data_IF_613917035506
#
_entry.id   IF_613917035506
#
_cell.length_a   1.000
_cell.length_b   1.000
_cell.length_c   1.000
_cell.angle_alpha   90.00
_cell.angle_beta   90.00
_cell.angle_gamma   90.00
#
_symmetry.space_group_name_H-M   'P 1'
#
loop_
_entity.id
_entity.type
_entity.pdbx_description
1 polymer ?
#
# COMPACT_ATOMS: atom_id res chain seq x y z
N UNK A 1 -44.07 -82.64 -53.93
CA UNK A 1 -42.92 -82.11 -52.85
C UNK A 1 -42.83 -82.29 -51.45
N UNK A 2 -41.53 -82.16 -51.14
CA UNK A 2 -41.53 -81.98 -49.41
C UNK A 2 -40.77 -80.47 -49.15
N UNK A 3 -41.57 -79.87 -48.28
CA UNK A 3 -40.53 -78.69 -47.97
C UNK A 3 -40.49 -78.42 -46.12
N UNK A 4 -39.32 -78.30 -45.89
CA UNK A 4 -39.57 -77.78 -44.38
C UNK A 4 -38.09 -77.27 -43.99
N UNK A 5 -38.94 -76.22 -43.24
CA UNK A 5 -37.45 -74.98 -42.57
C UNK A 5 -36.37 -75.85 -41.51
N UNK A 6 -36.28 -74.90 -41.03
CA UNK A 6 -35.27 -75.48 -39.98
C UNK A 6 -36.23 -75.89 -38.91
N UNK A 7 -36.99 -75.34 -38.16
CA UNK A 7 -37.74 -75.89 -37.55
C UNK A 7 -39.32 -75.98 -38.15
N UNK A 8 -40.14 -76.81 -37.40
CA UNK A 8 -41.63 -77.17 -37.55
C UNK A 8 -41.35 -78.82 -38.31
N UNK A 9 -42.84 -79.10 -38.85
CA UNK A 9 -43.25 -79.90 -39.71
C UNK A 9 -42.98 -80.09 -40.82
N UNK A 10 -42.91 -81.78 -41.22
CA UNK A 10 -42.84 -81.25 -43.25
C UNK A 10 -44.18 -81.45 -43.91
N UNK A 11 -44.39 -80.54 -44.10
CA UNK A 11 -45.10 -80.31 -45.67
C UNK A 11 -45.45 -81.09 -46.68
N UNK A 12 -46.02 -81.45 -47.04
CA UNK A 12 -46.08 -82.71 -47.86
C UNK A 12 -47.57 -82.08 -49.62
N UNK A 13 -46.65 -81.87 -50.28
CA UNK A 13 -47.48 -80.72 -51.06
C UNK A 13 -47.37 -82.15 -52.25
N UNK A 14 -48.73 -82.44 -52.68
CA UNK A 14 -48.97 -83.15 -54.16
C UNK A 14 -48.54 -82.21 -55.35
N UNK A 15 -48.70 -82.95 -56.70
CA UNK A 15 -49.06 -82.03 -58.10
C UNK A 15 -50.05 -80.72 -57.90
N UNK A 16 -49.85 -79.54 -58.01
CA UNK A 16 -50.70 -78.57 -58.27
C UNK A 16 -51.42 -78.09 -56.75
N UNK A 17 -50.78 -78.53 -55.86
CA UNK A 17 -50.87 -77.40 -54.60
C UNK A 17 -50.04 -77.08 -54.36
N UNK A 18 -50.78 -75.66 -54.16
CA UNK A 18 -50.21 -74.06 -53.51
C UNK A 18 -49.21 -74.13 -52.45
N UNK A 19 -47.96 -73.94 -52.27
CA UNK A 19 -46.91 -73.44 -51.71
C UNK A 19 -47.04 -72.05 -51.06
N UNK A 20 -47.92 -71.51 -50.01
CA UNK A 20 -47.79 -69.57 -49.65
C UNK A 20 -46.55 -69.91 -48.97
N UNK A 21 -46.02 -68.68 -49.11
CA UNK A 21 -44.81 -68.23 -48.55
C UNK A 21 -45.22 -66.70 -47.63
N UNK A 22 -45.16 -66.31 -47.16
CA UNK A 22 -45.52 -65.15 -46.11
C UNK A 22 -44.73 -64.62 -44.82
N UNK A 23 -44.40 -63.30 -45.73
CA UNK A 23 -43.72 -62.43 -44.48
C UNK A 23 -44.05 -61.31 -43.70
N UNK A 24 -45.48 -61.74 -43.26
CA UNK A 24 -46.45 -60.75 -42.81
C UNK A 24 -46.83 -59.06 -43.05
N UNK A 25 -46.07 -58.53 -43.76
CA UNK A 25 -46.50 -57.55 -44.07
C UNK A 25 -46.98 -57.34 -45.50
N UNK A 26 -47.95 -57.17 -45.95
CA UNK A 26 -49.04 -56.98 -47.14
C UNK A 26 -49.00 -55.43 -47.93
N UNK A 27 -48.48 -54.77 -47.06
CA UNK A 27 -48.67 -53.09 -47.84
C UNK A 27 -47.12 -53.10 -48.92
N UNK A 28 -46.91 -53.42 -50.15
CA UNK A 28 -45.81 -52.85 -50.44
C UNK A 28 -44.93 -51.78 -50.33
N UNK A 29 -45.41 -50.88 -50.30
CA UNK A 29 -45.16 -49.60 -49.37
C UNK A 29 -44.41 -49.60 -48.47
N UNK A 30 -44.63 -50.46 -47.84
CA UNK A 30 -44.21 -50.63 -46.06
C UNK A 30 -42.85 -51.90 -46.42
N UNK A 31 -42.28 -52.41 -47.56
CA UNK A 31 -41.69 -53.06 -47.85
C UNK A 31 -40.20 -52.35 -48.72
N UNK A 32 -39.05 -53.02 -48.07
CA UNK A 32 -37.78 -51.81 -48.43
C UNK A 32 -37.83 -52.69 -49.78
N UNK A 33 -37.30 -51.84 -50.96
CA UNK A 33 -37.48 -52.36 -52.62
C UNK A 33 -35.85 -52.32 -52.78
N UNK A 34 -35.27 -52.34 -51.93
CA UNK A 34 -33.59 -53.14 -52.38
C UNK A 34 -33.87 -54.34 -51.90
N UNK A 35 -33.09 -55.21 -52.49
CA UNK A 35 -32.77 -56.46 -52.45
C UNK A 35 -31.93 -57.01 -51.02
N UNK A 36 -32.49 -57.05 -49.73
CA UNK A 36 -32.08 -57.25 -48.77
C UNK A 36 -31.48 -58.56 -48.55
N UNK A 37 -32.31 -59.65 -48.96
CA UNK A 37 -32.05 -60.83 -48.81
C UNK A 37 -31.44 -62.12 -50.04
N UNK A 38 -30.67 -62.44 -50.04
CA UNK A 38 -29.76 -63.28 -50.75
C UNK A 38 -30.40 -64.97 -50.34
N UNK A 39 -30.86 -65.38 -51.53
CA UNK A 39 -30.93 -66.84 -51.81
C UNK A 39 -29.74 -67.91 -52.27
N UNK A 40 -29.11 -68.36 -51.76
CA UNK A 40 -28.13 -70.05 -51.89
C UNK A 40 -28.37 -70.73 -52.12
N UNK A 41 -28.34 -72.00 -53.36
CA UNK A 41 -28.21 -73.31 -53.02
C UNK A 41 -27.20 -74.12 -52.28
N UNK A 42 -27.40 -74.59 -51.49
CA UNK A 42 -26.37 -75.28 -50.44
C UNK A 42 -25.97 -76.74 -51.39
N UNK A 43 -26.81 -77.08 -52.55
CA UNK A 43 -26.00 -77.99 -53.00
C UNK A 43 -26.58 -79.65 -53.04
N UNK A 44 -27.36 -79.90 -51.60
CA UNK A 44 -27.94 -80.50 -50.58
C UNK A 44 -29.64 -80.66 -50.45
N UNK A 45 -30.73 -80.04 -51.79
CA UNK A 45 -31.82 -79.99 -51.83
C UNK A 45 -32.24 -79.11 -50.88
N UNK A 46 -31.02 -78.07 -50.30
CA UNK A 46 -31.12 -77.06 -49.65
C UNK A 46 -31.49 -75.18 -50.41
N UNK A 47 -31.87 -74.18 -49.69
CA UNK A 47 -31.42 -73.03 -49.70
C UNK A 47 -31.33 -72.09 -48.42
N UNK A 48 -30.14 -71.89 -48.60
CA UNK A 48 -29.64 -70.89 -47.48
C UNK A 48 -30.51 -69.47 -47.70
N UNK A 49 -30.82 -68.84 -46.73
CA UNK A 49 -31.31 -67.27 -46.57
C UNK A 49 -30.50 -66.88 -45.74
N UNK A 50 -29.85 -65.56 -46.17
CA UNK A 50 -29.25 -64.57 -45.78
C UNK A 50 -29.52 -62.88 -46.10
N UNK A 51 -29.27 -62.34 -44.74
CA UNK A 51 -28.84 -60.77 -45.15
C UNK A 51 -28.30 -60.13 -45.82
N UNK A 52 -28.55 -59.25 -46.44
CA UNK A 52 -27.19 -58.64 -47.20
C UNK A 52 -26.66 -57.44 -46.02
N UNK A 53 -24.80 -57.90 -46.14
CA UNK A 53 -23.87 -57.31 -45.52
C UNK A 53 -24.44 -55.39 -45.27
N UNK A 54 -24.97 -55.15 -46.15
CA UNK A 54 -25.26 -53.47 -45.99
C UNK A 54 -27.31 -53.83 -46.49
N UNK A 55 -27.95 -53.60 -45.09
CA UNK A 55 -28.82 -53.24 -45.49
C UNK A 55 -29.53 -51.95 -45.76
N UNK A 56 -30.33 -51.49 -46.95
CA UNK A 56 -30.64 -50.32 -47.77
C UNK A 56 -32.04 -50.11 -47.60
N UNK A 57 -32.71 -49.62 -48.18
CA UNK A 57 -34.15 -49.38 -48.08
C UNK A 57 -35.02 -48.97 -47.05
N UNK A 58 -34.42 -49.00 -45.83
CA UNK A 58 -35.38 -49.69 -44.37
C UNK A 58 -35.68 -47.91 -44.33
N UNK A 59 -36.16 -47.51 -43.44
CA UNK A 59 -37.08 -46.74 -42.67
C UNK A 59 -36.52 -45.97 -40.98
N UNK A 60 -36.41 -47.59 -40.48
CA UNK A 60 -35.81 -47.31 -39.18
C UNK A 60 -35.62 -49.07 -38.85
N UNK A 61 -35.16 -48.85 -37.54
CA UNK A 61 -34.51 -49.88 -36.60
C UNK A 61 -35.70 -49.84 -35.47
N UNK A 62 -36.38 -51.30 -34.56
CA UNK A 62 -37.12 -51.06 -33.46
C UNK A 62 -36.29 -51.97 -32.70
N UNK A 63 -35.85 -51.94 -31.51
CA UNK A 63 -35.36 -52.93 -30.44
C UNK A 63 -36.72 -52.59 -29.52
N UNK A 64 -37.35 -53.46 -28.90
CA UNK A 64 -38.32 -53.72 -28.46
C UNK A 64 -39.78 -53.31 -28.48
N UNK A 65 -40.73 -52.90 -27.74
CA UNK A 65 -42.04 -52.98 -28.15
C UNK A 65 -42.91 -51.53 -27.71
N UNK A 66 -43.93 -50.91 -28.09
CA UNK A 66 -44.55 -49.62 -27.71
C UNK A 66 -43.33 -48.38 -27.86
N UNK A 67 -43.78 -47.20 -26.82
CA UNK A 67 -43.04 -46.06 -27.15
C UNK A 67 -41.43 -45.97 -26.46
N UNK A 68 -41.80 -46.97 -25.43
CA UNK A 68 -40.11 -46.64 -24.99
C UNK A 68 -38.95 -47.67 -25.38
N UNK A 69 -39.57 -48.22 -26.94
CA UNK A 69 -38.65 -49.08 -27.70
C UNK A 69 -37.13 -48.44 -27.88
N UNK A 70 -35.89 -48.79 -28.66
CA UNK A 70 -34.77 -48.11 -29.07
C UNK A 70 -35.19 -48.30 -30.42
N UNK A 71 -34.76 -46.81 -30.93
CA UNK A 71 -35.41 -46.34 -32.36
C UNK A 71 -34.19 -46.33 -32.84
N UNK A 72 -33.64 -46.47 -33.78
CA UNK A 72 -33.03 -45.74 -34.90
C UNK A 72 -34.01 -45.33 -36.36
N UNK A 73 -34.27 -44.07 -36.46
CA UNK A 73 -34.77 -43.83 -37.15
C UNK A 73 -33.18 -43.46 -38.13
N UNK A 74 -33.60 -44.25 -39.82
CA UNK A 74 -33.17 -43.49 -40.85
C UNK A 74 -33.37 -42.25 -41.59
N UNK A 75 -34.74 -42.01 -41.52
CA UNK A 75 -35.44 -40.87 -42.18
C UNK A 75 -34.87 -39.43 -41.76
N UNK A 76 -35.06 -39.57 -40.36
CA UNK A 76 -34.81 -38.59 -39.63
C UNK A 76 -32.80 -38.22 -38.69
N UNK A 77 -32.82 -39.52 -39.40
CA UNK A 77 -31.16 -39.78 -38.57
C UNK A 77 -30.79 -39.72 -37.02
N UNK A 78 -31.40 -40.18 -36.39
CA UNK A 78 -31.30 -39.88 -34.86
C UNK A 78 -31.86 -41.71 -34.10
N UNK A 79 -31.07 -41.62 -32.81
CA UNK A 79 -30.94 -42.78 -32.01
C UNK A 79 -32.13 -41.72 -30.90
N UNK A 80 -32.91 -42.54 -30.65
CA UNK A 80 -33.81 -42.17 -29.21
C UNK A 80 -33.99 -43.23 -28.05
N UNK A 81 -34.20 -42.73 -27.01
CA UNK A 81 -34.52 -43.69 -25.85
C UNK A 81 -33.36 -45.04 -25.88
N UNK A 82 -32.02 -44.24 -25.67
CA UNK A 82 -30.64 -44.67 -25.30
C UNK A 82 -30.92 -44.36 -24.22
N UNK A 83 -30.16 -45.37 -22.84
CA UNK A 83 -29.93 -45.55 -21.87
C UNK A 83 -28.55 -44.60 -21.52
N UNK A 84 -27.64 -45.33 -22.04
CA UNK A 84 -25.92 -45.17 -22.24
C UNK A 84 -25.73 -45.21 -23.38
N UNK A 85 -24.60 -44.47 -24.06
CA UNK A 85 -23.77 -44.56 -24.94
C UNK A 85 -22.70 -44.89 -24.52
N UNK A 86 -21.40 -45.61 -24.63
CA UNK A 86 -20.37 -46.26 -24.47
C UNK A 86 -18.95 -46.11 -25.89
N UNK A 87 -18.17 -45.07 -26.16
CA UNK A 87 -17.30 -44.91 -27.11
C UNK A 87 -16.44 -45.82 -26.77
N UNK A 88 -15.78 -47.03 -26.84
CA UNK A 88 -15.29 -48.27 -26.08
C UNK A 88 -13.28 -47.45 -27.00
N UNK A 89 -12.38 -47.58 -25.78
CA UNK A 89 -11.31 -48.61 -26.31
C UNK A 89 -11.43 -49.99 -26.03
N UNK A 90 -10.45 -50.86 -25.80
CA UNK A 90 -10.70 -52.66 -25.54
C UNK A 90 -10.94 -53.20 -24.31
N UNK A 91 -10.67 -51.95 -23.61
CA UNK A 91 -11.10 -52.63 -22.07
C UNK A 91 -12.46 -51.62 -21.10
N UNK A 92 -12.86 -50.90 -22.01
CA UNK A 92 -14.10 -49.58 -21.60
C UNK A 92 -13.46 -48.59 -20.61
N UNK A 93 -12.07 -49.22 -20.04
CA UNK A 93 -11.43 -48.10 -18.94
C UNK A 93 -11.52 -46.87 -19.25
N UNK A 94 -11.16 -46.59 -20.34
CA UNK A 94 -10.50 -45.12 -21.06
C UNK A 94 -11.90 -44.19 -21.74
N UNK A 95 -13.25 -44.73 -21.59
CA UNK A 95 -14.41 -44.89 -22.71
C UNK A 95 -15.14 -43.51 -22.31
N UNK A 96 -15.38 -42.50 -23.67
CA UNK A 96 -16.18 -41.52 -23.45
C UNK A 96 -17.58 -42.12 -22.88
N UNK A 97 -18.49 -41.86 -22.08
CA UNK A 97 -19.63 -42.34 -22.04
C UNK A 97 -20.77 -41.13 -21.96
N UNK A 98 -21.72 -41.41 -22.91
CA UNK A 98 -22.75 -40.07 -22.33
C UNK A 98 -24.11 -41.54 -21.92
N UNK A 99 -24.37 -40.54 -20.40
CA UNK A 99 -25.58 -41.41 -19.66
C UNK A 99 -26.55 -40.28 -19.71
N UNK A 100 -27.63 -41.06 -20.96
CA UNK A 100 -29.25 -40.34 -20.84
C UNK A 100 -29.93 -40.44 -19.15
N UNK A 101 -29.20 -41.50 -18.36
CA UNK A 101 -30.26 -41.65 -17.01
C UNK A 101 -29.62 -40.16 -16.71
N UNK A 102 -28.59 -40.17 -15.68
CA UNK A 102 -27.92 -39.03 -14.99
C UNK A 102 -27.58 -37.99 -15.38
N UNK A 103 -27.68 -37.43 -17.25
CA UNK A 103 -27.80 -36.60 -18.17
C UNK A 103 -26.43 -35.78 -18.04
N UNK A 104 -24.95 -36.57 -18.19
CA UNK A 104 -23.85 -36.35 -17.98
C UNK A 104 -22.46 -36.92 -18.98
N UNK A 105 -21.74 -36.27 -19.31
CA UNK A 105 -20.70 -36.93 -20.41
C UNK A 105 -19.82 -37.08 -19.13
N UNK A 106 -18.67 -38.62 -19.28
CA UNK A 106 -17.89 -38.80 -18.48
C UNK A 106 -16.61 -39.25 -19.09
N UNK A 107 -15.47 -39.53 -18.50
CA UNK A 107 -14.36 -39.83 -19.45
C UNK A 107 -13.74 -38.69 -19.97
N UNK A 108 -13.96 -37.60 -20.15
CA UNK A 108 -13.22 -37.03 -20.52
C UNK A 108 -12.02 -36.47 -19.93
N UNK A 109 -10.54 -36.70 -21.13
CA UNK A 109 -9.56 -37.17 -20.24
C UNK A 109 -9.02 -35.46 -19.66
N UNK A 110 -9.53 -34.70 -20.34
CA UNK A 110 -8.87 -32.86 -19.88
C UNK A 110 -9.55 -32.75 -18.26
N UNK A 111 -9.08 -33.48 -17.32
CA UNK A 111 -9.64 -33.15 -15.74
C UNK A 111 -8.58 -32.02 -15.28
N UNK A 112 -7.76 -31.95 -16.29
CA UNK A 112 -6.68 -30.90 -15.08
C UNK A 112 -6.60 -29.62 -15.98
N UNK A 113 -6.34 -28.23 -15.73
CA UNK A 113 -5.72 -27.07 -16.44
C UNK A 113 -4.84 -27.21 -17.09
N UNK A 114 -4.29 -27.26 -18.18
CA UNK A 114 -2.71 -27.39 -18.58
C UNK A 114 -1.61 -26.58 -17.55
N UNK A 115 -0.35 -26.86 -17.12
CA UNK A 115 0.37 -26.37 -16.60
C UNK A 115 1.65 -25.83 -17.17
N UNK A 116 1.91 -26.36 -18.72
CA UNK A 116 3.02 -26.27 -19.15
C UNK A 116 2.66 -25.65 -20.31
N UNK A 117 2.07 -24.49 -20.06
CA UNK A 117 1.93 -23.84 -21.02
C UNK A 117 0.77 -23.72 -22.52
N UNK A 118 0.93 -25.57 -22.66
CA UNK A 118 -0.18 -26.09 -23.70
C UNK A 118 -1.46 -24.70 -23.69
N UNK A 119 -1.83 -24.92 -24.70
CA UNK A 119 -3.02 -24.15 -25.11
C UNK A 119 -3.57 -24.98 -25.09
N UNK A 120 -5.29 -24.44 -24.28
CA UNK A 120 -6.75 -25.14 -24.75
C UNK A 120 -7.02 -25.17 -25.85
N UNK A 121 -7.87 -26.06 -26.04
CA UNK A 121 -8.89 -25.92 -27.58
C UNK A 121 -9.82 -25.17 -27.31
N UNK A 122 -10.39 -23.91 -28.09
CA UNK A 122 -11.49 -23.42 -27.94
C UNK A 122 -12.77 -24.21 -27.96
N UNK A 123 -12.89 -24.91 -28.85
CA UNK A 123 -13.86 -26.14 -29.19
C UNK A 123 -14.32 -26.96 -28.28
N UNK A 124 -13.16 -27.28 -27.73
CA UNK A 124 -12.88 -28.39 -26.65
C UNK A 124 -13.88 -28.55 -25.58
N UNK A 125 -14.40 -29.54 -25.34
CA UNK A 125 -15.49 -29.94 -24.09
C UNK A 125 -14.75 -29.24 -22.44
N UNK A 126 -14.81 -29.14 -21.67
CA UNK A 126 -14.25 -28.82 -20.85
C UNK A 126 -14.69 -29.87 -19.28
N UNK A 127 -14.01 -30.16 -18.83
CA UNK A 127 -14.54 -30.95 -17.47
C UNK A 127 -14.48 -30.15 -16.19
N UNK A 128 -15.59 -31.22 -15.17
CA UNK A 128 -15.35 -30.50 -13.98
C UNK A 128 -14.74 -30.50 -13.01
N UNK A 129 -13.13 -31.13 -13.14
CA UNK A 129 -12.60 -31.07 -12.80
C UNK A 129 -11.45 -29.46 -13.10
N UNK A 130 -11.28 -29.74 -14.51
CA UNK A 130 -10.90 -28.04 -14.60
C UNK A 130 -11.80 -26.68 -14.39
N UNK A 131 -13.09 -26.83 -14.38
CA UNK A 131 -13.68 -25.94 -13.69
C UNK A 131 -13.34 -25.97 -12.45
N UNK A 132 -13.73 -26.74 -11.50
CA UNK A 132 -13.30 -26.44 -9.67
C UNK A 132 -11.85 -26.06 -9.85
N UNK A 133 -10.77 -26.58 -10.68
CA UNK A 133 -9.69 -25.35 -10.48
C UNK A 133 -9.61 -24.24 -10.91
N UNK A 134 -10.44 -23.71 -11.95
CA UNK A 134 -11.08 -22.13 -12.20
C UNK A 134 -11.33 -22.03 -10.99
N UNK A 135 -12.49 -21.82 -10.16
CA UNK A 135 -12.72 -21.41 -9.16
C UNK A 135 -12.26 -21.58 -7.91
N UNK A 136 -11.50 -22.45 -7.51
CA UNK A 136 -10.48 -22.28 -6.38
C UNK A 136 -9.71 -21.43 -6.84
N UNK A 137 -8.40 -21.34 -7.97
CA UNK A 137 -7.98 -20.17 -8.04
C UNK A 137 -8.58 -18.42 -8.25
N UNK A 138 -9.51 -18.75 -8.41
CA UNK A 138 -10.49 -17.12 -8.26
C UNK A 138 -10.56 -16.80 -6.76
N UNK A 139 -11.46 -17.91 -6.02
CA UNK A 139 -11.28 -18.16 -4.68
C UNK A 139 -9.76 -17.72 -3.93
N UNK A 140 -8.68 -17.53 -4.35
CA UNK A 140 -7.22 -17.90 -3.98
C UNK A 140 -7.09 -16.11 -4.83
N UNK A 141 -7.24 -15.88 -5.45
CA UNK A 141 -6.86 -14.59 -6.17
C UNK A 141 -7.87 -13.58 -4.95
N UNK A 142 -9.07 -13.79 -5.07
CA UNK A 142 -10.03 -13.09 -3.66
C UNK A 142 -9.20 -12.75 -2.21
N UNK A 143 -8.65 -13.84 -1.66
CA UNK A 143 -8.11 -13.99 -0.43
C UNK A 143 -6.95 -13.05 0.01
N UNK A 144 -6.51 -12.74 -1.40
CA UNK A 144 -4.72 -11.90 -1.33
C UNK A 144 -4.99 -10.58 -1.79
N UNK A 145 -6.29 -10.09 -2.08
CA UNK A 145 -6.86 -8.99 -3.01
C UNK A 145 -7.53 -7.88 -2.31
N UNK A 146 -6.95 -6.52 -2.19
CA UNK A 146 -7.50 -5.28 -1.51
C UNK A 146 -8.41 -4.86 -2.08
N UNK A 147 -9.71 -5.22 -2.07
CA UNK A 147 -11.15 -4.69 -2.19
C UNK A 147 -11.43 -3.51 -1.69
N UNK A 148 -12.55 -2.91 -2.80
CA UNK A 148 -13.41 -1.38 -2.35
C UNK A 148 -14.05 -2.19 -1.39
N UNK A 149 -15.01 -1.40 -0.60
CA UNK A 149 -15.84 -1.69 0.62
C UNK A 149 -16.99 -2.14 0.30
N UNK A 150 -17.96 -2.32 0.72
CA UNK A 150 -19.33 -2.67 0.38
C UNK A 150 -20.36 -1.97 1.25
N UNK A 151 -21.11 -1.20 0.23
CA UNK A 151 -22.29 -0.10 1.24
C UNK A 151 -23.63 -1.20 1.90
N UNK A 152 -24.65 -0.88 2.80
CA UNK A 152 -25.37 -1.80 3.66
C UNK A 152 -26.12 -2.41 2.50
N UNK A 153 -26.37 -2.20 1.05
CA UNK A 153 -27.31 -2.91 0.63
C UNK A 153 -26.58 -4.34 -0.24
N UNK A 154 -25.29 -4.20 0.25
CA UNK A 154 -24.55 -5.16 -0.76
C UNK A 154 -23.29 -4.46 -1.87
N UNK A 155 -23.85 -3.46 -2.57
CA UNK A 155 -23.59 -3.14 -3.86
C UNK A 155 -21.82 -2.46 -3.61
N UNK A 156 -20.92 -2.03 -4.47
CA UNK A 156 -19.68 -2.27 -4.32
C UNK A 156 -19.89 -0.52 -3.55
N UNK A 157 -18.90 -0.11 -2.91
CA UNK A 157 -18.43 1.07 -2.37
C UNK A 157 -17.16 1.52 -2.92
N UNK A 158 -16.83 2.05 -4.30
CA UNK A 158 -15.83 2.83 -4.37
C UNK A 158 -14.92 4.43 -3.97
N UNK A 159 -15.48 4.57 -2.84
CA UNK A 159 -14.65 5.81 -1.92
C UNK A 159 -14.49 4.95 -0.97
N UNK A 160 -13.85 4.02 -0.33
CA UNK A 160 -13.47 3.48 0.21
C UNK A 160 -12.60 1.90 0.21
N UNK A 161 -11.63 1.78 1.12
CA UNK A 161 -11.09 0.64 1.14
C UNK A 161 -11.20 -0.21 2.81
N UNK A 162 -10.85 -0.61 3.62
CA UNK A 162 -10.96 -1.23 4.67
C UNK A 162 -9.64 -2.66 4.66
N UNK A 163 -8.77 -2.05 5.17
CA UNK A 163 -7.61 -3.26 4.71
C UNK A 163 -7.77 -4.45 6.22
N UNK A 164 -7.91 -5.42 5.63
CA UNK A 164 -7.78 -6.43 6.38
C UNK A 164 -6.65 -7.21 7.52
N UNK A 165 -6.31 -6.01 8.20
CA UNK A 165 -4.95 -6.25 8.55
C UNK A 165 -5.62 -6.60 10.46
N UNK A 166 -6.71 -6.78 10.89
CA UNK A 166 -7.18 -7.17 12.25
C UNK A 166 -6.95 -6.04 13.29
N UNK A 167 -6.72 -6.22 14.25
CA UNK A 167 -6.35 -5.13 15.29
C UNK A 167 -4.97 -4.46 14.71
N UNK A 168 -4.07 -5.09 14.38
CA UNK A 168 -2.56 -4.53 14.39
C UNK A 168 -2.49 -3.63 12.68
N UNK A 169 -3.52 -3.09 12.08
CA UNK A 169 -3.64 -2.94 10.68
C UNK A 169 -2.87 -3.49 9.51
N UNK A 170 -2.35 -2.74 8.56
CA UNK A 170 -1.59 -3.65 7.33
C UNK A 170 -0.76 -2.33 7.11
N UNK A 171 0.66 -2.50 7.17
CA UNK A 171 1.30 -1.49 6.46
C UNK A 171 1.27 -1.82 5.05
N UNK A 172 1.08 -0.55 4.61
CA UNK A 172 1.51 -0.34 3.11
C UNK A 172 2.89 0.11 2.38
N UNK A 173 3.87 -0.76 2.05
CA UNK A 173 5.10 -0.17 1.46
C UNK A 173 5.19 -0.04 0.15
N UNK A 174 6.21 0.47 -0.64
CA UNK A 174 6.77 0.68 -1.53
C UNK A 174 6.08 1.96 -1.96
N UNK A 175 5.66 3.07 -0.89
CA UNK A 175 4.58 3.86 -1.99
C UNK A 175 5.57 5.02 -2.13
N UNK A 176 5.55 5.37 -3.15
CA UNK A 176 6.51 6.43 -3.81
C UNK A 176 6.17 8.11 -3.39
N UNK A 177 6.86 8.57 -3.69
CA UNK A 177 6.42 10.37 -2.92
C UNK A 177 5.34 10.80 -3.90
N UNK A 178 4.36 11.00 -3.05
CA UNK A 178 3.03 11.70 -3.48
C UNK A 178 3.06 13.34 -3.98
N UNK A 179 2.60 14.23 -4.90
CA UNK A 179 3.15 15.36 -4.39
C UNK A 179 1.98 16.03 -3.15
N UNK A 180 3.03 17.07 -2.93
CA UNK A 180 2.64 17.43 -1.51
C UNK A 180 2.07 18.98 -2.35
N UNK A 181 0.71 19.26 -2.47
CA UNK A 181 -0.23 20.06 -2.60
C UNK A 181 -1.59 20.61 -2.65
N UNK A 182 -1.75 21.54 -2.63
CA UNK A 182 -3.56 21.52 -1.83
C UNK A 182 -4.52 20.47 -2.58
N UNK A 183 -4.87 20.51 -3.63
CA UNK A 183 -5.92 19.50 -4.57
C UNK A 183 -5.11 17.98 -4.41
N UNK A 184 -4.02 17.52 -4.13
CA UNK A 184 -3.45 16.31 -4.40
C UNK A 184 -4.34 14.84 -3.47
N UNK A 185 -4.77 13.66 -4.20
CA UNK A 185 -5.10 12.57 -3.62
C UNK A 185 -4.06 11.52 -3.44
N UNK A 186 -2.93 11.70 -4.22
CA UNK A 186 -1.57 11.04 -3.73
C UNK A 186 -1.21 10.44 -2.31
N UNK A 187 -0.82 9.41 -1.87
CA UNK A 187 -0.74 9.00 -0.76
C UNK A 187 0.51 9.47 -0.51
N UNK A 188 0.90 9.86 0.73
CA UNK A 188 2.74 10.92 1.17
C UNK A 188 2.94 9.19 2.00
N UNK A 189 4.53 8.76 2.03
CA UNK A 189 5.30 8.35 2.64
C UNK A 189 5.91 8.55 3.66
N UNK A 190 6.35 7.41 4.42
CA UNK A 190 7.20 8.12 5.69
C UNK A 190 8.34 9.50 5.54
N UNK A 191 9.18 8.94 4.55
CA UNK A 191 10.27 9.89 3.96
C UNK A 191 9.82 11.45 3.93
N UNK A 192 8.87 11.59 3.27
CA UNK A 192 7.90 13.27 2.93
C UNK A 192 7.79 13.01 4.52
N UNK A 193 6.82 12.80 5.20
CA UNK A 193 6.65 12.94 6.68
C UNK A 193 7.68 13.10 7.70
N UNK A 194 8.79 12.33 7.50
CA UNK A 194 10.53 12.70 7.83
C UNK A 194 10.88 13.68 7.97
N UNK A 195 10.63 14.23 6.27
CA UNK A 195 11.21 15.63 6.12
C UNK A 195 11.02 17.04 6.74
N UNK A 196 9.54 16.69 6.92
CA UNK A 196 8.49 17.73 7.71
C UNK A 196 8.77 18.00 9.09
N UNK A 197 9.04 17.12 9.81
CA UNK A 197 9.10 16.08 11.15
C UNK A 197 10.35 16.82 11.56
N UNK A 198 11.43 16.90 10.69
CA UNK A 198 13.04 17.52 11.25
C UNK A 198 12.87 19.03 11.35
N UNK A 199 11.82 19.55 11.34
CA UNK A 199 11.76 20.91 11.96
C UNK A 199 12.37 22.17 11.03
N UNK A 200 12.69 23.16 11.96
CA UNK A 200 13.44 24.49 11.35
C UNK A 200 14.63 24.37 12.61
N UNK A 201 16.00 25.12 11.96
CA UNK A 201 17.16 25.45 13.18
C UNK A 201 16.55 26.89 13.05
N UNK A 202 16.97 27.44 14.31
CA UNK A 202 17.43 28.83 14.81
C UNK A 202 18.71 28.83 15.66
N UNK A 203 18.83 30.29 14.83
CA UNK A 203 20.49 30.46 15.36
C UNK A 203 20.67 32.00 16.22
N UNK A 204 21.69 32.10 16.73
CA UNK A 204 21.87 33.21 16.88
C UNK A 204 23.20 33.87 16.51
N UNK A 205 23.22 35.18 15.94
CA UNK A 205 24.05 36.23 15.37
C UNK A 205 24.58 35.13 14.30
N UNK A 206 25.37 34.15 14.04
CA UNK A 206 25.58 33.76 13.17
C UNK A 206 25.55 32.14 13.23
N UNK A 207 24.67 31.20 11.64
CA UNK A 207 24.64 29.88 11.63
C UNK A 207 25.87 28.74 12.04
N UNK A 208 26.42 29.03 13.64
CA UNK A 208 27.61 27.80 13.47
C UNK A 208 27.19 26.65 14.75
N UNK A 209 27.80 25.65 15.20
CA UNK A 209 27.28 24.60 15.42
C UNK A 209 26.57 25.01 17.24
N UNK A 210 27.79 26.00 17.77
CA UNK A 210 27.20 26.76 19.23
C UNK A 210 26.13 27.65 19.01
N UNK A 211 26.04 28.53 17.98
CA UNK A 211 24.85 29.36 18.11
C UNK A 211 23.35 28.81 17.02
N UNK A 212 23.63 27.59 17.10
CA UNK A 212 22.11 27.11 16.26
C UNK A 212 21.29 25.73 17.22
N UNK A 213 20.31 26.01 17.27
CA UNK A 213 19.27 24.71 17.86
C UNK A 213 18.89 24.66 17.23
N UNK A 214 18.08 23.52 17.02
CA UNK A 214 16.61 22.62 15.93
C UNK A 214 15.64 22.84 17.12
N UNK A 215 14.79 23.62 16.30
CA UNK A 215 13.49 22.68 16.70
C UNK A 215 12.32 22.33 16.23
N UNK A 216 12.63 20.88 16.75
CA UNK A 216 11.80 19.57 16.13
C UNK A 216 10.40 20.03 15.96
N UNK A 217 9.75 19.29 14.89
CA UNK A 217 8.02 19.10 14.93
C UNK A 217 7.60 17.84 14.98
N UNK A 218 6.58 17.53 15.29
CA UNK A 218 5.43 16.35 15.26
C UNK A 218 5.56 15.60 16.08
N UNK A 219 6.72 15.92 17.35
CA UNK A 219 6.85 15.34 19.19
C UNK A 219 5.35 15.57 19.51
N UNK A 220 4.39 14.85 20.25
CA UNK A 220 3.76 15.32 21.28
C UNK A 220 4.27 16.25 22.03
N UNK A 221 5.08 16.14 23.15
CA UNK A 221 5.57 17.78 23.24
C UNK A 221 6.79 18.51 22.58
N UNK A 222 6.03 19.45 21.85
CA UNK A 222 6.71 20.33 21.23
C UNK A 222 8.27 21.18 21.84
N UNK A 223 9.34 21.31 21.00
CA UNK A 223 10.23 22.02 21.46
C UNK A 223 9.35 23.27 21.18
N UNK A 224 10.12 24.47 22.39
CA UNK A 224 9.59 25.94 22.39
C UNK A 224 10.86 26.60 23.08
N UNK A 225 10.95 27.68 22.05
CA UNK A 225 12.10 28.90 21.56
C UNK A 225 11.83 30.03 22.37
N UNK A 226 12.12 30.61 23.32
CA UNK A 226 11.89 31.67 23.87
C UNK A 226 13.04 32.68 23.91
N UNK A 227 12.73 34.36 24.15
CA UNK A 227 13.54 34.97 24.28
C UNK A 227 13.32 35.83 25.77
N UNK A 228 14.46 35.78 26.34
CA UNK A 228 14.79 36.12 27.58
C UNK A 228 15.66 37.49 27.81
N UNK A 229 15.10 38.34 28.44
CA UNK A 229 15.77 39.41 28.60
C UNK A 229 16.66 39.70 29.87
N UNK A 230 17.78 40.38 30.21
CA UNK A 230 18.38 40.65 31.28
C UNK A 230 18.40 42.06 32.01
N UNK A 231 18.44 42.06 34.00
CA UNK A 231 18.40 42.85 34.00
C UNK A 231 17.68 44.55 33.55
N UNK A 232 19.04 44.92 32.06
CA UNK A 232 18.92 46.34 31.74
C UNK A 232 18.42 46.21 30.87
N UNK A 233 17.42 45.17 30.16
CA UNK A 233 17.20 44.81 28.96
C UNK A 233 15.28 44.94 28.94
N UNK A 234 14.70 45.00 28.40
CA UNK A 234 13.20 45.05 27.63
C UNK A 234 12.82 44.17 26.77
N UNK A 235 12.50 43.34 26.51
CA UNK A 235 11.38 42.42 25.05
C UNK A 235 10.41 42.82 25.09
N UNK A 236 9.85 42.98 23.92
CA UNK A 236 8.47 43.66 23.35
C UNK A 236 8.49 42.67 22.05
N UNK A 237 6.59 42.09 22.25
CA UNK A 237 6.57 41.69 20.64
C UNK A 237 5.51 41.81 20.06
N UNK A 238 5.88 42.24 18.80
CA UNK A 238 4.70 42.82 17.99
C UNK A 238 4.44 41.83 16.72
N UNK A 239 3.67 40.89 16.63
CA UNK A 239 3.76 39.70 15.41
C UNK A 239 5.06 38.91 15.62
N UNK A 240 5.55 39.01 14.49
CA UNK A 240 6.85 38.09 14.56
C UNK A 240 8.20 38.87 14.51
N UNK A 241 8.00 40.21 14.97
CA UNK A 241 9.42 41.23 15.28
C UNK A 241 9.48 41.02 17.12
N UNK A 242 10.37 40.51 17.00
CA UNK A 242 10.97 40.77 18.80
C UNK A 242 11.91 42.29 18.48
N UNK A 243 11.26 43.10 19.27
CA UNK A 243 12.59 44.01 19.48
C UNK A 243 13.17 44.53 21.12
N UNK A 244 14.32 44.27 21.20
CA UNK A 244 15.23 44.48 22.28
C UNK A 244 15.30 46.08 22.50
N UNK A 245 14.90 46.48 23.77
CA UNK A 245 15.51 47.76 24.24
C UNK A 245 16.06 47.78 25.63
N UNK A 246 17.12 48.84 26.34
CA UNK A 246 17.26 49.65 27.38
C UNK A 246 15.60 49.76 27.70
N UNK A 247 15.92 49.30 29.15
CA UNK A 247 14.74 50.03 30.23
C UNK A 247 15.07 51.41 30.52
N UNK A 248 13.86 52.21 30.67
CA UNK A 248 14.35 53.47 31.11
C UNK A 248 15.20 53.65 32.88
N UNK A 249 15.46 52.99 32.90
CA UNK A 249 16.38 52.35 34.82
C UNK A 249 16.92 51.61 34.30
N UNK A 250 17.88 51.63 34.37
CA UNK A 250 18.95 50.64 34.03
C UNK A 250 20.00 50.14 35.35
N UNK A 251 19.35 49.26 36.12
CA UNK A 251 20.18 48.71 37.36
C UNK A 251 21.21 48.12 36.58
N UNK A 252 22.77 48.50 37.18
CA UNK A 252 23.79 47.42 36.94
C UNK A 252 24.01 46.39 38.13
N UNK A 253 24.29 45.68 38.19
CA UNK A 253 24.83 45.33 39.64
C UNK A 253 23.65 44.22 40.07
N UNK A 254 23.43 43.25 41.47
CA UNK A 254 22.58 42.84 42.51
C UNK A 254 22.65 43.21 43.77
N UNK A 255 21.74 43.74 44.07
CA UNK A 255 21.62 44.39 45.45
C UNK A 255 21.71 43.32 46.61
N UNK A 256 21.69 43.44 47.67
CA UNK A 256 21.56 42.05 48.88
C UNK A 256 23.36 40.99 49.24
N UNK A 257 22.86 40.57 49.86
CA UNK A 257 24.26 39.72 50.39
C UNK A 257 24.74 39.30 49.28
N UNK A 258 23.80 38.10 48.73
CA UNK A 258 24.35 37.57 47.59
C UNK A 258 24.88 38.10 46.22
N UNK A 259 24.61 39.79 45.80
CA UNK A 259 24.92 40.27 44.94
C UNK A 259 26.30 40.94 44.55
N UNK A 260 25.92 41.14 43.53
CA UNK A 260 27.67 41.54 43.04
C UNK A 260 27.42 43.14 42.21
N UNK A 261 28.47 43.92 43.11
CA UNK A 261 28.59 44.76 42.57
C UNK A 261 28.48 45.26 41.38
N UNK A 262 27.35 46.32 40.42
CA UNK A 262 27.47 47.10 39.21
C UNK A 262 28.86 47.80 38.91
N UNK A 263 29.59 47.94 37.43
CA UNK A 263 30.02 48.31 36.81
C UNK A 263 29.61 49.03 35.70
N UNK A 264 29.63 50.16 35.34
CA UNK A 264 29.86 50.63 33.89
C UNK A 264 31.33 51.25 33.88
N UNK A 265 31.42 50.64 32.39
CA UNK A 265 32.77 51.69 32.03
C UNK A 265 32.71 52.07 30.32
N UNK A 266 33.19 53.26 30.19
CA UNK A 266 33.14 53.66 28.75
C UNK A 266 34.40 53.75 28.66
N UNK A 267 35.32 53.02 27.44
CA UNK A 267 36.53 52.97 27.12
C UNK A 267 36.80 54.07 26.08
N UNK A 268 37.73 54.75 26.29
CA UNK A 268 38.48 55.33 24.80
C UNK A 268 39.15 54.39 24.29
N UNK A 269 40.60 54.89 23.27
CA UNK A 269 41.35 54.49 21.59
C UNK A 269 42.46 54.07 22.87
N UNK A 270 43.05 54.96 23.76
CA UNK A 270 44.10 55.50 24.13
C UNK A 270 44.63 55.31 25.76
N UNK A 271 44.20 54.42 25.99
CA UNK A 271 43.45 54.23 27.82
C UNK A 271 42.44 55.22 28.37
N UNK A 272 41.75 56.31 27.63
CA UNK A 272 40.79 56.61 28.55
C UNK A 272 40.06 55.92 28.96
N UNK A 273 39.13 56.27 29.88
CA UNK A 273 37.73 55.97 30.66
C UNK A 273 37.05 56.81 31.66
N UNK A 274 35.50 56.38 31.51
CA UNK A 274 34.56 56.57 32.65
C UNK A 274 34.33 55.66 33.39
N UNK A 275 34.32 55.34 34.23
CA UNK A 275 33.92 54.20 35.14
C UNK A 275 33.41 54.24 36.48
N UNK A 276 31.90 53.96 36.66
CA UNK A 276 31.28 53.95 37.86
C UNK A 276 31.33 52.80 38.14
N UNK A 277 31.36 52.53 40.15
CA UNK A 277 31.69 51.65 40.82
C UNK A 277 30.33 51.38 41.75
N UNK A 278 29.83 50.46 41.87
CA UNK A 278 28.97 50.28 42.89
C UNK A 278 29.46 49.89 44.20
N UNK A 279 30.36 49.08 44.41
CA UNK A 279 31.03 48.70 45.76
C UNK A 279 30.93 49.99 46.39
N UNK A 280 31.33 50.99 46.45
CA UNK A 280 31.79 51.91 47.10
C UNK A 280 31.70 53.48 46.69
N UNK A 281 30.50 53.18 45.47
CA UNK A 281 29.96 54.82 44.82
C UNK A 281 31.11 55.53 44.07
N UNK A 282 31.86 54.91 43.62
CA UNK A 282 33.46 55.45 42.72
C UNK A 282 32.75 55.78 41.40
N UNK A 283 33.40 56.86 41.10
CA UNK A 283 33.33 57.41 40.12
C UNK A 283 34.98 57.77 39.37
N UNK A 284 35.58 57.36 38.30
CA UNK A 284 36.52 57.74 37.62
C UNK A 284 36.85 58.26 36.71
N UNK A 285 37.15 58.90 36.02
CA UNK A 285 37.72 59.37 34.94
C UNK A 285 39.50 59.16 34.57
N UNK A 286 39.73 58.97 33.46
CA UNK A 286 41.29 58.38 33.05
C UNK A 286 41.13 59.32 32.16
N UNK A 287 42.07 60.30 31.25
CA UNK A 287 42.73 60.65 30.56
C UNK A 287 43.74 59.73 29.97
N UNK A 288 44.48 60.13 28.60
CA UNK A 288 45.52 59.41 27.87
C UNK A 288 46.44 58.74 28.43
N UNK A 289 47.24 57.84 28.48
CA UNK A 289 48.75 57.29 29.08
C UNK A 289 49.41 58.41 28.59
N UNK A 290 50.10 59.12 29.21
CA UNK A 290 51.83 59.62 28.37
C UNK A 290 52.79 58.51 28.32
N UNK A 291 53.93 59.20 27.87
CA UNK A 291 54.99 58.17 27.43
C UNK A 291 55.90 57.44 28.86
N UNK A 292 55.04 58.26 29.82
CA UNK A 292 55.38 57.47 30.96
C UNK A 292 54.36 56.62 31.60
N UNK A 293 53.55 56.34 31.36
CA UNK A 293 52.36 55.12 31.29
C UNK A 293 51.65 55.86 32.32
N UNK A 294 51.33 57.03 32.56
CA UNK A 294 51.12 57.78 33.66
C UNK A 294 49.73 58.85 32.90
N UNK A 295 48.51 58.71 33.44
CA UNK A 295 47.89 59.53 33.29
C UNK A 295 47.14 60.53 34.00
N UNK A 296 46.34 61.65 33.63
CA UNK A 296 45.51 62.63 34.23
C UNK A 296 44.45 61.50 34.85
N UNK A 297 43.95 61.68 35.88
CA UNK A 297 42.41 61.12 36.67
C UNK A 297 41.54 62.28 37.59
N UNK A 298 40.58 61.86 37.14
CA UNK A 298 39.63 62.42 38.80
C UNK A 298 38.69 61.07 38.99
N UNK A 299 39.05 61.17 40.62
CA UNK A 299 37.85 60.55 41.25
C UNK A 299 36.77 61.18 42.34
N UNK A 300 35.51 60.42 42.24
CA UNK A 300 34.80 61.00 43.31
C UNK A 300 34.63 59.20 44.01
N UNK A 301 34.44 59.67 45.43
CA UNK A 301 34.39 58.39 46.23
C UNK A 301 33.55 58.35 47.40
N UNK A 302 31.85 57.59 46.92
CA UNK A 302 30.84 57.71 48.01
C UNK A 302 31.27 57.32 49.10
N UNK A 303 32.15 55.78 49.28
CA UNK A 303 32.49 55.36 50.92
C UNK A 303 33.34 56.60 51.81
N UNK A 304 34.09 57.22 51.10
CA UNK A 304 35.11 58.20 51.78
C UNK A 304 34.70 59.65 51.39
N UNK A 305 33.57 60.15 50.56
CA UNK A 305 33.35 61.56 50.61
C UNK A 305 34.55 62.15 50.05
N UNK A 306 35.11 61.45 49.14
CA UNK A 306 36.34 62.67 48.52
C UNK A 306 36.56 62.67 47.12
N UNK A 307 36.62 63.80 46.98
CA UNK A 307 37.19 64.08 45.28
C UNK A 307 38.29 64.58 44.76
N UNK A 308 38.89 63.69 44.18
CA UNK A 308 40.26 64.03 43.74
C UNK A 308 40.34 64.25 41.89
N UNK A 309 41.80 64.96 42.11
CA UNK A 309 42.16 65.20 40.67
C UNK A 309 44.10 64.91 40.40
N UNK A 310 44.27 64.12 39.87
CA UNK A 310 45.69 63.46 39.58
C UNK A 310 46.54 64.19 38.28
N UNK A 311 47.39 64.81 38.28
CA UNK A 311 48.22 65.03 37.12
C UNK A 311 49.12 64.22 37.06
N UNK A 312 49.46 63.55 35.83
CA UNK A 312 50.30 62.58 35.24
C UNK A 312 51.71 63.23 36.32
N UNK A 313 52.27 64.44 36.46
CA UNK A 313 53.00 64.11 37.11
C UNK A 313 53.32 64.37 38.62
N UNK A 314 52.25 63.81 39.24
CA UNK A 314 52.21 63.48 40.66
C UNK A 314 51.13 64.40 41.41
N UNK A 315 51.19 65.55 40.64
CA UNK A 315 50.58 66.71 41.50
C UNK A 315 48.90 66.51 41.65
N UNK A 316 48.27 66.54 43.17
CA UNK A 316 46.98 66.48 42.83
C UNK A 316 46.13 67.80 44.15
N UNK A 317 44.79 67.39 43.77
CA UNK A 317 43.86 68.08 44.61
C UNK A 317 42.80 67.27 44.97
N UNK A 318 43.00 67.30 46.60
CA UNK A 318 41.91 66.26 47.44
C UNK A 318 40.98 67.01 47.94
N UNK A 319 39.31 66.86 47.85
CA UNK A 319 38.47 67.14 48.47
C UNK A 319 38.38 66.15 49.66
N UNK A 320 38.14 66.57 50.76
CA UNK A 320 37.66 65.23 51.85
C UNK A 320 36.46 65.86 52.35
N UNK A 321 35.44 65.32 52.00
CA UNK A 321 34.15 65.63 52.59
C UNK A 321 33.99 65.30 54.06
N UNK A 322 34.46 64.03 54.54
CA UNK A 322 34.91 63.40 56.04
C UNK A 322 35.51 64.43 57.03
N UNK A 323 36.09 65.34 57.05
CA UNK A 323 37.06 66.12 57.62
C UNK A 323 36.63 67.51 57.50
N UNK A 324 35.96 67.70 55.84
CA UNK A 324 36.09 69.05 55.83
C UNK A 324 37.02 69.89 54.69
N UNK A 325 38.39 69.01 55.10
CA UNK A 325 39.38 69.98 54.51
C UNK A 325 40.01 69.71 52.70
N UNK A 326 40.63 70.45 52.37
CA UNK A 326 41.32 70.65 51.08
C UNK A 326 42.31 70.22 50.80
N UNK A 327 43.24 69.45 50.16
CA UNK A 327 44.28 68.71 50.51
C UNK A 327 45.23 68.96 48.55
N UNK A 328 46.08 70.19 48.79
CA UNK A 328 46.96 70.29 48.04
C UNK A 328 48.55 69.74 47.88
N UNK A 329 48.34 69.14 46.83
CA UNK A 329 49.64 68.57 46.46
C UNK A 329 50.38 69.41 45.49
N UNK A 330 51.72 70.04 45.51
CA UNK A 330 52.66 70.07 43.87
C UNK A 330 53.37 69.99 43.74
N UNK A 331 53.80 69.34 42.45
CA UNK A 331 54.66 68.32 41.94
C UNK A 331 56.10 67.48 42.69
N UNK A 332 56.47 68.38 43.33
CA UNK A 332 57.62 68.25 44.66
C UNK A 332 57.64 67.64 45.97
N UNK A 333 55.82 68.02 46.53
CA UNK A 333 55.17 67.46 47.71
C UNK A 333 55.18 68.93 48.74
N UNK A 334 56.05 69.91 48.31
CA UNK A 334 55.27 71.13 48.77
C UNK A 334 53.62 71.26 48.40
N UNK A 335 53.17 71.52 49.63
CA UNK A 335 51.91 72.03 50.07
C UNK A 335 52.13 73.69 49.45
N UNK A 336 50.92 74.52 48.38
CA UNK A 336 50.84 75.50 48.57
C UNK A 336 49.57 75.96 49.23
#
# INVERSE_FOLDING_TARGET
MKFMGDFGTEDKLKLNEELTVTGGITDNAQLSQDNNIGVEANGNKGLILRLAKELKGLDGITFGAGDTAMKIDGTQKTINNITKMTFKTSDNKDSIVVDGTNKVITGLSNTTLPTDGTPMQADQAASQGQLKQVLDKANDTDKFAVKYDKNTDGSVNKNAITLGGDTNGTVIKNVANGKVKADSKEAVNGSQLYKTNQGFDVYIKDKTTDNTFNVGLGADDKDAFGFDAGNGLEISKNGKKITYALKDDIEVGKDGEAGTDGKITVNGKDGESVTIKGKNGEIGIQGPKGDDGKSNSVTISGKDGTIGTTGKDGSSVVLNGKDGSIGIKGKDGKNK
#
